data_IF_524613404949
#
_entry.id   IF_524613404949
#
_cell.length_a   1.000
_cell.length_b   1.000
_cell.length_c   1.000
_cell.angle_alpha   90.00
_cell.angle_beta   90.00
_cell.angle_gamma   90.00
#
_symmetry.space_group_name_H-M   'P 1'
#
loop_
_entity.id
_entity.type
_entity.pdbx_description
1 polymer ?
#
# COMPACT_ATOMS: atom_id res chain seq x y z
N UNK A 1 -10.32 -10.71 13.89
CA UNK A 1 -9.09 -9.66 13.78
C UNK A 1 -8.53 -9.39 12.83
N UNK A 2 -7.68 -8.00 13.14
CA UNK A 2 -7.26 -7.53 12.19
C UNK A 2 -6.01 -8.14 12.06
N UNK A 3 -5.04 -8.00 11.15
CA UNK A 3 -4.07 -8.21 11.00
C UNK A 3 -2.70 -7.48 10.63
N UNK A 4 -1.48 -7.15 11.28
CA UNK A 4 -0.83 -6.24 10.55
C UNK A 4 0.71 -6.75 9.89
N UNK A 5 1.22 -6.18 8.94
CA UNK A 5 1.93 -6.27 8.04
C UNK A 5 3.19 -6.48 9.18
N UNK A 6 4.37 -6.60 8.47
CA UNK A 6 5.92 -6.70 9.27
C UNK A 6 6.25 -4.84 9.25
N UNK A 7 5.83 -3.85 8.86
CA UNK A 7 5.84 -2.23 8.81
C UNK A 7 4.86 -1.54 9.70
N UNK A 8 3.83 -2.87 10.04
CA UNK A 8 2.69 -2.27 10.93
C UNK A 8 1.24 -1.83 9.98
N UNK A 9 1.06 -2.07 8.29
CA UNK A 9 0.09 -1.82 8.00
C UNK A 9 -0.87 -2.58 8.18
N UNK A 10 -2.30 -2.25 9.03
CA UNK A 10 -3.49 -2.95 9.49
C UNK A 10 -4.21 -3.04 8.27
N UNK A 11 -4.28 -4.73 8.13
CA UNK A 11 -5.07 -5.40 7.21
C UNK A 11 -6.66 -4.87 7.99
N UNK A 12 -7.86 -5.32 8.03
CA UNK A 12 -9.11 -5.67 8.76
C UNK A 12 -9.81 -6.70 8.49
N UNK A 13 -9.04 -7.72 7.25
CA UNK A 13 -10.05 -8.85 7.13
C UNK A 13 -8.84 -9.57 8.37
N UNK A 14 -9.70 -10.88 8.41
CA UNK A 14 -9.63 -11.90 9.45
C UNK A 14 -8.25 -12.63 8.94
N UNK A 15 -7.86 -13.38 10.25
CA UNK A 15 -6.40 -13.92 9.54
C UNK A 15 -6.68 -14.94 9.18
N UNK A 16 -7.39 -15.65 9.54
CA UNK A 16 -7.94 -17.33 8.76
C UNK A 16 -8.14 -16.63 7.30
N UNK A 17 -8.88 -15.39 6.88
CA UNK A 17 -8.90 -14.84 5.42
C UNK A 17 -7.71 -14.67 4.96
N UNK A 18 -7.09 -13.68 5.50
CA UNK A 18 -5.29 -13.50 5.05
C UNK A 18 -4.69 -14.45 4.94
N UNK A 19 -4.40 -15.59 5.87
CA UNK A 19 -3.69 -16.49 5.82
C UNK A 19 -4.13 -17.71 4.42
N UNK A 20 -5.34 -17.82 4.69
CA UNK A 20 -6.03 -19.17 3.75
C UNK A 20 -5.60 -17.97 2.35
N UNK A 21 -5.71 -16.96 1.62
CA UNK A 21 -5.57 -16.60 0.48
C UNK A 21 -3.75 -16.66 0.77
N UNK A 22 -3.38 -16.58 1.09
CA UNK A 22 -1.70 -16.95 0.88
C UNK A 22 -1.43 -17.78 0.60
N UNK A 23 -2.18 -19.06 1.85
CA UNK A 23 -2.07 -20.60 1.44
C UNK A 23 -2.34 -21.09 -0.52
N UNK A 24 -2.86 -20.20 -0.92
CA UNK A 24 -3.24 -20.64 -2.44
C UNK A 24 -2.20 -20.18 -3.08
N UNK A 25 -1.19 -19.96 -2.77
CA UNK A 25 -0.23 -19.94 -3.73
C UNK A 25 1.12 -20.93 -3.33
N UNK A 26 0.73 -21.09 -2.26
CA UNK A 26 1.71 -22.98 -1.62
C UNK A 26 2.88 -22.62 -1.15
N UNK A 27 4.19 -23.10 -1.14
CA UNK A 27 5.33 -22.99 -0.56
C UNK A 27 6.13 -21.78 -1.67
N UNK A 28 5.57 -21.84 -2.54
CA UNK A 28 6.35 -20.60 -3.92
C UNK A 28 6.58 -19.03 -3.12
N UNK A 29 5.60 -19.08 -2.61
CA UNK A 29 5.63 -17.39 -1.82
C UNK A 29 5.20 -17.60 -0.09
N UNK A 30 5.73 -16.94 0.69
CA UNK A 30 5.91 -16.56 1.29
C UNK A 30 5.00 -15.10 2.18
N UNK A 31 4.49 -15.23 3.12
CA UNK A 31 3.61 -14.32 3.82
C UNK A 31 4.57 -12.56 3.96
N UNK A 32 5.69 -13.20 4.07
CA UNK A 32 7.19 -11.78 4.45
C UNK A 32 6.68 -10.81 2.98
N UNK A 33 6.56 -11.79 2.22
CA UNK A 33 6.81 -11.08 0.51
C UNK A 33 5.31 -10.60 0.18
N UNK A 34 4.21 -11.62 0.18
CA UNK A 34 2.49 -10.78 0.05
C UNK A 34 2.67 -9.84 1.24
N UNK A 35 2.60 -9.57 2.08
CA UNK A 35 3.04 -8.28 3.09
C UNK A 35 3.30 -7.53 2.43
N UNK A 36 4.72 -7.32 2.43
CA UNK A 36 5.73 -6.78 1.90
C UNK A 36 5.52 -5.68 0.79
N UNK A 37 5.14 -6.86 -0.34
CA UNK A 37 4.19 -6.50 -1.53
C UNK A 37 2.97 -5.45 -1.53
N UNK A 38 2.02 -6.09 -0.28
CA UNK A 38 0.93 -5.30 -0.25
C UNK A 38 1.15 -3.45 0.56
N UNK A 39 1.73 -3.55 1.42
CA UNK A 39 2.72 -2.40 1.93
C UNK A 39 3.42 -1.74 0.94
N UNK A 40 4.14 -2.11 0.12
CA UNK A 40 4.49 -1.44 -1.34
C UNK A 40 3.39 -0.66 -1.95
N UNK A 41 2.42 -1.82 -2.43
CA UNK A 41 1.43 -1.08 -2.90
C UNK A 41 0.43 -0.17 -2.38
N UNK A 42 0.07 -0.72 -1.02
CA UNK A 42 -0.30 0.92 -0.20
C UNK A 42 0.31 1.94 -0.63
N UNK A 43 1.91 1.93 0.03
CA UNK A 43 2.85 3.42 -0.42
C UNK A 43 3.22 4.15 -1.95
N UNK A 44 2.64 3.16 -2.60
CA UNK A 44 3.15 4.10 -3.78
C UNK A 44 2.35 5.30 -4.37
N UNK A 45 0.91 5.77 -3.89
CA UNK A 45 0.49 6.60 -4.21
C UNK A 45 1.59 8.27 -3.42
N UNK A 46 1.83 7.71 -2.33
CA UNK A 46 2.83 8.92 -1.52
C UNK A 46 4.08 8.73 -1.96
N UNK A 47 4.64 7.64 -2.70
CA UNK A 47 5.97 7.28 -2.88
C UNK A 47 5.82 8.88 -4.53
N UNK A 48 4.89 8.09 -5.46
CA UNK A 48 4.52 9.27 -6.49
C UNK A 48 4.43 11.01 -6.68
N UNK A 49 4.13 11.01 -4.81
CA UNK A 49 3.49 12.25 -4.60
C UNK A 49 4.57 13.03 -3.89
N UNK A 50 5.62 11.87 -3.11
CA UNK A 50 7.04 12.30 -2.99
C UNK A 50 7.31 13.57 -3.74
N UNK A 51 7.69 11.89 -4.66
CA UNK A 51 8.91 12.61 -5.67
C UNK A 51 8.29 13.82 -6.72
N UNK A 52 7.04 13.76 -6.70
CA UNK A 52 6.38 15.04 -7.40
C UNK A 52 6.22 16.05 -7.06
N UNK A 53 6.12 16.16 -5.94
CA UNK A 53 6.09 17.51 -4.89
C UNK A 53 7.90 17.96 -4.27
N UNK A 54 8.68 17.09 -4.36
CA UNK A 54 9.88 17.29 -3.89
C UNK A 54 10.99 17.96 -5.43
N UNK A 55 11.05 17.31 -6.93
CA UNK A 55 10.54 17.83 -7.79
C UNK A 55 10.21 19.28 -7.88
N UNK A 56 9.26 19.47 -8.00
CA UNK A 56 8.55 20.94 -7.57
C UNK A 56 9.18 22.04 -6.68
N UNK A 57 9.50 21.13 -5.66
CA UNK A 57 10.40 21.76 -4.93
C UNK A 57 11.82 22.63 -5.42
N UNK A 58 12.23 21.34 -5.78
CA UNK A 58 13.43 21.83 -6.93
C UNK A 58 13.31 22.85 -7.69
N UNK A 59 12.40 22.99 -8.45
CA UNK A 59 12.04 23.31 -9.60
C UNK A 59 11.74 25.03 -9.36
N UNK A 60 11.62 25.57 -8.19
CA UNK A 60 11.60 27.01 -7.31
C UNK A 60 10.63 27.82 -7.93
N UNK A 61 9.51 27.20 -8.18
CA UNK A 61 8.70 27.30 -9.40
C UNK A 61 7.65 28.50 -8.22
N UNK A 62 6.46 28.71 -8.32
CA UNK A 62 5.42 29.24 -7.59
C UNK A 62 5.23 28.32 -6.14
N UNK A 63 4.69 28.93 -5.13
CA UNK A 63 4.79 28.37 -3.67
C UNK A 63 3.73 27.31 -3.55
N UNK A 64 2.36 27.31 -4.45
CA UNK A 64 1.47 26.63 -4.66
C UNK A 64 1.94 25.03 -5.35
N UNK A 65 2.70 25.23 -6.38
CA UNK A 65 3.27 24.36 -7.46
C UNK A 65 3.51 23.03 -6.47
N UNK A 66 4.85 22.70 -5.76
CA UNK A 66 4.52 21.45 -4.87
C UNK A 66 2.88 20.99 -3.60
N UNK A 67 2.62 21.70 -3.82
CA UNK A 67 0.93 21.56 -3.37
C UNK A 67 0.13 20.58 -4.14
N UNK A 68 -0.11 21.63 -5.30
CA UNK A 68 -0.70 21.07 -6.75
C UNK A 68 -0.20 19.76 -7.10
N UNK A 69 1.45 19.51 -7.48
CA UNK A 69 2.08 18.35 -7.86
C UNK A 69 2.00 16.87 -7.06
N UNK A 70 1.86 17.31 -5.24
CA UNK A 70 1.48 15.92 -4.71
C UNK A 70 -0.06 15.77 -4.54
N UNK A 71 -0.88 16.97 -4.50
CA UNK A 71 -2.87 17.15 -4.47
C UNK A 71 -2.96 15.98 -6.02
N UNK A 72 -2.18 16.58 -6.91
CA UNK A 72 -2.44 15.62 -8.26
C UNK A 72 -1.93 14.04 -8.49
N UNK A 73 -0.57 13.98 -8.13
CA UNK A 73 0.29 12.65 -8.18
C UNK A 73 -0.11 11.58 -7.39
N UNK A 74 -0.64 11.95 -6.13
CA UNK A 74 -1.30 10.74 -4.90
C UNK A 74 -2.61 9.64 -5.73
N UNK A 75 -4.01 10.99 -5.97
CA UNK A 75 -4.33 10.54 -7.18
C UNK A 75 -4.47 9.53 -7.91
N UNK A 76 -3.81 10.06 -8.92
CA UNK A 76 -2.87 9.17 -10.19
C UNK A 76 -2.20 8.47 -10.12
N UNK A 77 -1.21 7.91 -8.93
CA UNK A 77 -1.01 6.74 -8.63
C UNK A 77 -1.71 5.84 -7.94
N UNK A 78 -2.82 6.27 -7.26
CA UNK A 78 -4.16 5.57 -6.96
C UNK A 78 -4.68 4.78 -7.78
N UNK A 79 -5.30 5.61 -9.02
CA UNK A 79 -5.68 5.65 -9.79
C UNK A 79 -5.08 4.37 -11.16
N UNK A 80 -3.91 4.65 -11.29
CA UNK A 80 -2.58 3.81 -11.83
C UNK A 80 -2.90 2.20 -11.16
N UNK A 81 -3.00 2.12 -10.06
CA UNK A 81 -2.85 0.88 -9.39
C UNK A 81 -4.18 0.52 -8.81
N UNK A 82 -5.53 0.77 -9.33
CA UNK A 82 -6.32 0.49 -9.74
C UNK A 82 -6.75 -0.26 -11.01
N UNK A 83 -5.86 0.30 -12.00
CA UNK A 83 -6.01 0.29 -13.31
C UNK A 83 -5.15 -1.27 -13.90
N UNK A 84 -4.38 -1.64 -12.19
CA UNK A 84 -3.56 -2.80 -12.37
C UNK A 84 -1.84 -2.70 -12.75
N UNK A 85 -1.66 -1.07 -12.51
CA UNK A 85 -0.12 -0.64 -12.61
C UNK A 85 0.87 -1.54 -11.68
N UNK A 86 -0.23 -2.26 -10.62
CA UNK A 86 1.01 -3.52 -9.78
C UNK A 86 1.69 -4.50 -10.48
N UNK A 87 1.58 -4.69 -11.65
CA UNK A 87 2.56 -5.42 -12.52
C UNK A 87 3.50 -4.74 -13.50
N UNK A 88 3.52 -3.25 -13.13
CA UNK A 88 4.53 -2.56 -14.14
C UNK A 88 5.87 -2.78 -12.91
N UNK A 89 7.16 -3.09 -13.97
CA UNK A 89 8.48 -3.02 -13.47
C UNK A 89 8.50 -1.55 -12.84
N UNK A 90 8.73 -1.69 -11.64
CA UNK A 90 9.25 -0.38 -10.71
C UNK A 90 8.08 -0.31 -9.55
N UNK A 91 7.23 -0.03 -10.33
CA UNK A 91 5.76 0.23 -9.30
C UNK A 91 6.32 -0.46 -7.75
N UNK A 92 6.37 -1.82 -8.01
CA UNK A 92 6.48 -2.26 -6.45
C UNK A 92 7.88 -1.91 -5.79
N UNK A 93 8.75 -1.60 -7.00
CA UNK A 93 10.24 -0.98 -6.14
C UNK A 93 10.31 0.17 -5.42
N UNK A 94 9.24 1.16 -6.10
CA UNK A 94 8.92 2.28 -5.87
C UNK A 94 8.78 2.44 -4.68
N UNK A 95 7.52 1.83 -4.52
CA UNK A 95 6.47 1.74 -3.51
C UNK A 95 7.09 1.48 -1.90
N UNK A 96 7.85 0.04 -2.23
CA UNK A 96 8.56 -0.57 -1.14
C UNK A 96 9.80 -0.07 -0.58
N UNK A 97 10.46 0.65 -1.87
CA UNK A 97 11.69 1.86 -1.27
C UNK A 97 11.16 3.32 -0.21
N UNK A 98 9.76 3.56 -0.83
CA UNK A 98 9.48 4.58 0.05
C UNK A 98 8.75 4.43 1.28
N UNK A 99 8.20 3.13 1.53
CA UNK A 99 7.77 2.68 2.88
C UNK A 99 8.72 2.50 3.44
N UNK A 100 10.36 1.66 3.00
CA UNK A 100 11.53 1.68 3.95
C UNK A 100 11.45 2.91 4.32
N UNK A 101 11.95 4.26 3.48
CA UNK A 101 12.31 5.07 4.18
C UNK A 101 11.23 5.92 4.61
N UNK A 102 9.71 5.82 4.93
CA UNK A 102 9.10 6.38 5.47
C UNK A 102 8.80 5.80 7.02
N UNK A 103 9.29 4.39 7.14
CA UNK A 103 9.44 3.95 8.14
C UNK A 103 10.26 4.62 9.35
N UNK A 104 10.85 4.85 9.01
CA UNK A 104 12.35 5.54 9.44
C UNK A 104 11.94 7.04 9.50
N UNK A 105 11.28 7.63 8.89
CA UNK A 105 11.01 9.18 9.24
C UNK A 105 11.37 10.20 7.92
N UNK A 106 12.20 9.28 7.32
CA UNK A 106 13.19 10.16 6.19
C UNK A 106 12.52 11.52 5.29
N UNK A 107 11.38 10.80 4.33
CA UNK A 107 10.49 11.99 3.76
C UNK A 107 9.61 12.66 4.42
N UNK A 108 9.61 12.89 5.34
CA UNK A 108 9.16 13.80 6.49
C UNK A 108 10.07 14.76 6.78
N UNK A 109 11.37 14.47 7.34
CA UNK A 109 12.53 15.19 7.92
C UNK A 109 12.98 15.61 6.16
N UNK A 110 13.17 15.10 5.43
CA UNK A 110 13.40 15.81 3.94
C UNK A 110 12.84 16.97 3.56
N UNK A 111 11.47 16.88 3.28
CA UNK A 111 10.33 17.68 3.80
C UNK A 111 10.47 18.97 4.43
N UNK A 112 10.75 18.64 5.59
CA UNK A 112 10.48 19.55 6.64
C UNK A 112 12.04 20.61 6.77
N UNK A 113 13.17 19.81 6.40
CA UNK A 113 14.08 20.66 6.78
C UNK A 113 14.76 20.95 5.30
N UNK A 114 14.60 20.07 4.69
CA UNK A 114 15.16 20.32 2.82
C UNK A 114 14.39 21.31 2.35
N UNK A 115 12.84 21.28 2.00
CA UNK A 115 11.87 21.98 1.70
C UNK A 115 12.12 23.67 2.39
N UNK A 116 12.17 23.91 3.10
CA UNK A 116 12.46 25.20 3.88
C UNK A 116 13.45 26.18 2.78
N UNK A 117 15.26 25.16 3.05
CA UNK A 117 16.37 25.47 2.17
C UNK A 117 16.17 25.43 0.98
N UNK A 118 15.49 25.01 0.38
CA UNK A 118 15.29 24.89 -1.41
C UNK A 118 14.49 25.46 -1.77
N UNK A 119 13.12 25.46 -1.29
CA UNK A 119 12.25 26.38 -1.82
C UNK A 119 11.53 27.46 -0.94
N UNK A 120 11.62 27.43 0.28
CA UNK A 120 11.43 28.12 1.18
C UNK A 120 10.24 27.86 2.08
N UNK A 121 10.02 28.12 3.44
CA UNK A 121 8.62 27.96 3.82
C UNK A 121 7.26 28.06 3.28
N UNK A 122 6.80 29.38 2.45
CA UNK A 122 5.81 29.36 1.63
C UNK A 122 5.62 28.00 0.64
N UNK A 123 6.74 27.62 0.05
CA UNK A 123 6.66 26.21 -1.16
C UNK A 123 6.58 25.11 -0.14
N UNK A 124 7.20 25.00 0.98
CA UNK A 124 7.30 23.53 1.72
C UNK A 124 5.12 23.57 2.24
N UNK A 125 4.61 24.63 2.65
CA UNK A 125 3.58 24.73 3.58
C UNK A 125 2.77 24.27 2.48
N UNK A 126 2.85 24.67 1.13
CA UNK A 126 1.95 24.40 0.31
C UNK A 126 2.26 22.69 -0.30
N UNK A 127 3.39 22.61 0.24
CA UNK A 127 3.43 20.80 -0.13
C UNK A 127 2.46 19.87 1.33
N UNK A 128 2.55 20.30 1.61
CA UNK A 128 1.95 19.94 3.43
C UNK A 128 0.13 20.13 3.01
N UNK A 129 0.10 21.17 2.80
CA UNK A 129 -1.23 21.50 2.36
C UNK A 129 -1.96 21.14 1.45
N UNK A 130 -1.21 20.46 0.35
CA UNK A 130 -1.39 19.45 -1.39
C UNK A 130 -1.40 18.45 -0.45
N UNK A 131 -0.53 17.46 0.62
CA UNK A 131 -0.50 16.79 1.17
C UNK A 131 -1.59 16.44 1.96
N UNK A 132 -2.32 17.32 2.90
CA UNK A 132 -3.88 16.79 3.51
C UNK A 132 -4.66 16.94 2.22
N UNK A 133 -4.87 17.34 0.94
CA UNK A 133 -5.84 17.52 0.26
C UNK A 133 -5.81 16.25 -1.03
N UNK A 134 -4.51 15.90 -1.20
CA UNK A 134 -4.55 14.21 -1.58
C UNK A 134 -4.75 13.42 -0.82
N UNK A 135 -5.06 13.43 0.47
CA UNK A 135 -5.39 12.23 1.28
C UNK A 135 -6.95 12.13 1.40
N UNK A 136 -7.50 13.25 1.31
CA UNK A 136 -8.80 13.65 1.56
C UNK A 136 -9.26 13.05 -0.09
N UNK A 137 -9.12 13.44 -1.15
CA UNK A 137 -9.01 12.77 -2.33
C UNK A 137 -9.05 11.34 -2.67
N UNK A 138 -7.64 10.87 -1.97
CA UNK A 138 -7.60 9.66 -2.18
C UNK A 138 -8.52 8.39 -1.32
N UNK A 139 -8.93 9.18 0.38
CA UNK A 139 -9.85 8.15 0.49
C UNK A 139 -11.36 8.29 -0.05
N UNK A 140 -11.62 9.52 -0.81
CA UNK A 140 -13.25 9.61 -1.66
C UNK A 140 -13.05 8.71 -2.64
N UNK A 141 -11.80 8.55 -3.26
CA UNK A 141 -11.58 7.58 -4.17
C UNK A 141 -11.47 6.30 -4.19
N UNK A 142 -11.04 5.46 -2.63
CA UNK A 142 -11.15 4.22 -2.30
C UNK A 142 -12.51 4.00 -2.15
N UNK A 143 -13.60 5.05 -1.51
CA UNK A 143 -14.65 4.80 -0.81
C UNK A 143 -15.16 4.34 -2.61
N UNK A 144 -15.09 5.67 -2.88
CA UNK A 144 -15.68 5.10 -4.99
C UNK A 144 -15.33 3.96 -5.75
N UNK A 145 -14.21 3.47 -5.69
CA UNK A 145 -13.74 1.93 -5.85
C UNK A 145 -14.25 0.88 -4.76
N UNK A 146 -14.43 1.16 -4.23
CA UNK A 146 -14.66 0.02 -3.17
C UNK A 146 -16.30 -0.40 -3.09
N UNK A 147 -17.35 0.57 -3.55
CA UNK A 147 -18.71 0.85 -4.17
C UNK A 147 -18.82 0.26 -5.35
N UNK A 148 -17.77 0.46 -6.00
CA UNK A 148 -17.81 -0.31 -7.56
C UNK A 148 -17.53 -1.46 -7.38
N UNK A 149 -16.47 -1.92 -6.67
CA UNK A 149 -15.96 -3.60 -6.59
C UNK A 149 -17.17 -4.08 -6.37
N UNK A 150 -17.57 -3.51 -4.73
CA UNK A 150 -18.52 -4.47 -4.29
C UNK A 150 -19.78 -4.58 -4.87
N UNK A 151 -19.94 -3.97 -5.52
CA UNK A 151 -21.50 -3.58 -6.71
C UNK A 151 -21.15 -5.00 -7.86
N UNK A 152 -19.56 -4.98 -8.35
CA UNK A 152 -19.07 -6.13 -9.08
C UNK A 152 -18.93 -7.28 -8.75
N UNK A 153 -18.10 -7.75 -7.76
CA UNK A 153 -17.27 -8.70 -7.40
C UNK A 153 -17.59 -9.17 -5.93
N UNK A 154 -18.85 -8.60 -5.43
CA UNK A 154 -19.45 -8.33 -4.07
C UNK A 154 -18.33 -8.62 -2.59
N UNK A 155 -17.15 -7.86 -3.21
CA UNK A 155 -16.15 -7.48 -2.15
C UNK A 155 -15.57 -6.57 -2.07
N UNK A 156 -16.32 -6.29 -0.88
CA UNK A 156 -16.00 -4.53 -0.29
C UNK A 156 -14.83 -4.17 0.50
N UNK A 157 -14.09 -4.43 -0.47
CA UNK A 157 -12.62 -3.99 -0.15
C UNK A 157 -12.11 -2.36 -0.15
N UNK A 158 -10.98 -2.31 1.13
CA UNK A 158 -10.68 -0.43 1.42
C UNK A 158 -9.19 -0.20 1.86
N UNK A 159 -8.36 0.31 1.66
CA UNK A 159 -6.86 0.67 2.26
C UNK A 159 -6.22 -0.36 2.12
N UNK A 160 -5.90 -1.01 3.22
CA UNK A 160 -5.17 -2.22 3.57
C UNK A 160 -5.55 -3.71 2.67
N UNK A 161 -6.99 -3.64 2.88
CA UNK A 161 -6.96 -4.76 2.89
C UNK A 161 -7.27 -5.26 0.71
N UNK A 162 -7.36 -4.05 0.12
CA UNK A 162 -7.34 -3.98 -1.17
C UNK A 162 -6.11 -4.15 -1.52
N UNK A 163 -4.84 -3.96 -0.77
CA UNK A 163 -3.70 -3.93 -1.58
C UNK A 163 -2.84 -5.02 -1.11
N UNK A 164 -3.60 -5.59 -0.13
CA UNK A 164 -3.27 -7.32 0.14
C UNK A 164 -4.21 -7.94 -1.11
N UNK A 165 -5.64 -7.77 -1.26
CA UNK A 165 -5.97 -8.79 -2.47
C UNK A 165 -5.28 -8.65 -3.65
N UNK A 166 -4.88 -7.65 -4.13
CA UNK A 166 -3.83 -6.83 -5.11
C UNK A 166 -2.19 -7.58 -5.24
N UNK A 167 -1.56 -8.15 -4.24
CA UNK A 167 -0.08 -8.19 -3.72
C UNK A 167 -0.68 -9.67 -4.23
N UNK A 168 -1.89 -10.47 -3.70
CA UNK A 168 -2.39 -11.60 -3.90
C UNK A 168 -2.05 -12.34 -5.74
N UNK A 169 -3.14 -11.15 -5.98
CA UNK A 169 -2.97 -11.07 -7.49
C UNK A 169 -1.75 -11.30 -8.16
N UNK A 170 -1.19 -10.18 -8.16
CA UNK A 170 0.07 -9.64 -7.98
C UNK A 170 1.63 -11.37 -8.55
N UNK A 171 1.24 -11.95 -7.36
CA UNK A 171 1.77 -12.85 -7.11
C UNK A 171 1.47 -14.71 -7.54
N UNK A 172 0.07 -14.53 -7.31
CA UNK A 172 -0.87 -15.52 -8.17
C UNK A 172 -0.38 -15.71 -9.68
N UNK A 173 -0.76 -14.60 -10.15
CA UNK A 173 -0.23 -14.09 -11.68
C UNK A 173 0.77 -14.56 -12.16
N UNK A 174 2.03 -14.07 -11.25
CA UNK A 174 3.71 -14.78 -11.32
C UNK A 174 3.51 -16.09 -11.06
N UNK A 175 2.71 -16.49 -11.04
CA UNK A 175 2.62 -18.16 -10.34
C UNK A 175 2.13 -19.12 -11.60
N UNK A 176 1.08 -18.21 -12.29
CA UNK A 176 -0.05 -18.72 -12.88
C UNK A 176 -0.56 -19.82 -11.97
N UNK A 177 -1.08 -18.93 -10.81
CA UNK A 177 -2.37 -19.59 -9.81
C UNK A 177 -4.02 -18.92 -10.64
N UNK A 178 -4.66 -18.82 -9.81
CA UNK A 178 -6.00 -18.60 -9.96
C UNK A 178 -5.90 -17.45 -9.01
N UNK A 179 -6.25 -16.34 -9.72
CA UNK A 179 -6.63 -14.71 -9.18
C UNK A 179 -7.69 -14.27 -8.24
N UNK A 180 -8.52 -15.68 -8.10
CA UNK A 180 -10.36 -15.17 -7.45
C UNK A 180 -9.38 -14.36 -6.05
N UNK A 181 -10.23 -13.81 -5.06
CA UNK A 181 -10.08 -13.78 -4.13
C UNK A 181 -11.07 -14.22 -3.08
N UNK A 182 -11.58 -15.57 -3.32
CA UNK A 182 -12.72 -15.50 -2.92
C UNK A 182 -12.12 -17.15 -2.67
N UNK A 183 -11.55 -17.65 -0.70
CA UNK A 183 -11.05 -18.70 -1.28
C UNK A 183 -11.98 -19.84 -0.63
N UNK A 184 -12.16 -21.40 -1.60
CA UNK A 184 -13.23 -21.65 -1.53
C UNK A 184 -13.07 -22.68 -0.19
N UNK A 185 -14.02 -23.45 0.50
CA UNK A 185 -14.34 -24.20 1.80
C UNK A 185 -12.71 -24.77 2.35
N UNK A 186 -11.93 -25.46 1.06
CA UNK A 186 -10.86 -26.29 1.12
C UNK A 186 -9.86 -25.84 1.35
N UNK A 187 -9.78 -24.01 1.14
CA UNK A 187 -8.64 -23.17 0.85
C UNK A 187 -8.68 -22.51 2.98
N UNK A 188 -10.13 -22.81 3.95
CA UNK A 188 -10.08 -22.13 4.98
C UNK A 188 -9.29 -23.78 6.13
N UNK A 189 -9.18 -24.63 5.22
CA UNK A 189 -8.70 -26.04 5.87
C UNK A 189 -7.22 -25.49 7.02
N UNK A 190 -7.40 -25.65 8.25
CA UNK A 190 -6.71 -25.13 8.87
C UNK A 190 -5.07 -25.33 9.00
N UNK A 191 -5.04 -27.04 8.32
CA UNK A 191 -3.39 -27.42 8.15
C UNK A 191 -2.94 -27.16 7.25
N UNK A 192 -3.23 -26.11 6.15
CA UNK A 192 -3.11 -25.32 4.57
C UNK A 192 -2.35 -24.43 5.05
N UNK A 193 -3.12 -23.45 6.15
CA UNK A 193 -2.51 -21.89 6.25
C UNK A 193 -2.06 -21.27 7.58
N UNK A 194 -2.19 -22.54 8.63
CA UNK A 194 -1.95 -22.18 10.12
C UNK A 194 0.07 -22.78 10.18
N UNK A 195 0.28 -23.48 9.37
CA UNK A 195 1.81 -23.42 9.18
C UNK A 195 2.50 -22.03 8.70
N UNK A 196 1.25 -21.71 7.87
CA UNK A 196 1.97 -20.19 7.17
C UNK A 196 2.57 -19.40 8.27
N UNK A 197 0.88 -18.94 9.18
CA UNK A 197 1.00 -18.32 10.52
C UNK A 197 1.63 -18.56 11.31
N UNK A 198 2.24 -19.92 11.70
CA UNK A 198 2.81 -19.77 12.41
C UNK A 198 4.75 -19.54 12.16
N UNK A 199 4.58 -20.10 10.92
CA UNK A 199 5.82 -19.12 10.08
C UNK A 199 6.44 -17.89 10.66
N UNK A 200 4.93 -17.18 10.18
CA UNK A 200 5.23 -15.68 10.06
C UNK A 200 5.09 -15.15 11.39
N UNK A 201 4.70 -15.65 12.39
CA UNK A 201 4.86 -15.18 13.98
C UNK A 201 5.60 -15.46 14.79
N UNK A 202 6.50 -16.55 14.13
CA UNK A 202 8.58 -16.70 14.45
C UNK A 202 9.04 -15.48 14.18
N UNK A 203 8.73 -14.99 12.82
CA UNK A 203 9.46 -14.14 12.14
C UNK A 203 9.45 -12.39 12.42
N UNK A 204 7.79 -12.28 13.07
CA UNK A 204 7.41 -11.07 13.35
C UNK A 204 6.46 -11.18 14.42
N UNK A 205 7.09 -11.61 15.65
CA UNK A 205 6.41 -11.41 17.03
C UNK A 205 5.44 -9.98 17.53
N UNK A 206 6.41 -9.14 17.06
CA UNK A 206 6.24 -7.70 17.06
C UNK A 206 4.69 -6.92 16.54
N UNK A 207 4.56 -7.81 15.26
CA UNK A 207 3.14 -7.55 14.54
C UNK A 207 1.99 -8.66 14.98
N UNK A 208 2.29 -9.85 15.05
CA UNK A 208 1.17 -10.62 16.09
C UNK A 208 1.07 -10.13 17.31
N UNK A 209 1.71 -10.05 18.26
CA UNK A 209 1.56 -9.11 19.31
C UNK A 209 0.00 -7.71 18.78
N UNK A 210 -0.28 -7.39 17.96
CA UNK A 210 -1.30 -6.13 17.99
C UNK A 210 -2.34 -6.42 17.24
N UNK A 211 -2.65 -8.43 16.99
CA UNK A 211 -3.55 -9.05 17.01
C UNK A 211 -4.45 -9.42 18.05
N UNK A 212 -4.03 -9.04 18.99
CA UNK A 212 -4.44 -9.37 20.27
C UNK A 212 -4.70 -7.55 20.82
#
# INVERSE_FOLDING_TARGET
>A
MSVYTPRGLRIQLSREYCFALIGRLGRDASADEVFRTAEAIHSFPWALAFVAGVAALAARGPAWAPGLAVALAAPAGFLLLSAGAAHVPGVLAAGGAYRTAAWFGVPLALVLVGGPLIGGWRATAGYVSGWVVARLVVAALDRLECRRRAARDGLPLRGADRSLALAYRVHARRLGRHEGLWPDREDYDTERWAGIYERFAQRHPEAVRKFT
#
